data_IF_752432587177
#
_entry.id   IF_752432587177
#
_cell.length_a   1.000
_cell.length_b   1.000
_cell.length_c   1.000
_cell.angle_alpha   90.00
_cell.angle_beta   90.00
_cell.angle_gamma   90.00
#
_symmetry.space_group_name_H-M   'P 1'
#
loop_
_entity.id
_entity.type
_entity.pdbx_description
1 polymer ?
#
# COMPACT_ATOMS: atom_id res chain seq x y z
N UNK A 1 8.01 -20.54 3.21
CA UNK A 1 8.04 -19.70 1.65
C UNK A 1 6.88 -18.75 2.03
N UNK A 2 7.43 -17.31 1.83
CA UNK A 2 6.14 -16.31 1.41
C UNK A 2 5.50 -16.83 -0.10
N UNK A 3 5.94 -17.14 -0.87
CA UNK A 3 5.54 -17.37 -2.17
C UNK A 3 4.99 -15.93 -3.15
N UNK A 4 6.76 -15.61 -2.92
CA UNK A 4 7.14 -14.61 -3.86
C UNK A 4 7.10 -14.89 -5.22
N UNK A 5 6.72 -16.21 -5.66
CA UNK A 5 6.92 -16.69 -6.97
C UNK A 5 5.29 -16.55 -7.30
N UNK A 6 4.53 -16.31 -6.90
CA UNK A 6 3.30 -16.41 -6.98
C UNK A 6 1.92 -15.34 -7.07
N UNK A 7 1.61 -14.80 -7.80
CA UNK A 7 0.66 -14.00 -8.08
C UNK A 7 -0.42 -13.58 -6.25
N UNK A 8 -0.48 -12.68 -4.95
CA UNK A 8 -1.21 -12.36 -4.32
C UNK A 8 -2.05 -11.40 -4.50
N UNK A 9 -3.37 -11.63 -3.35
CA UNK A 9 -4.07 -10.49 -3.68
C UNK A 9 -3.50 -9.97 -2.10
N UNK A 10 -3.10 -8.73 -2.48
CA UNK A 10 -2.34 -8.06 -1.15
C UNK A 10 -2.74 -6.78 -0.73
N UNK A 11 -2.86 -6.33 0.59
CA UNK A 11 -3.61 -5.10 1.02
C UNK A 11 -2.75 -3.68 0.82
N UNK A 12 -1.53 -4.30 -0.12
CA UNK A 12 -0.83 -2.96 0.32
C UNK A 12 0.37 -3.07 -0.57
N UNK A 13 0.28 -2.30 -1.58
CA UNK A 13 1.68 -2.11 -3.14
C UNK A 13 2.04 -0.91 -3.00
N UNK A 14 4.16 -0.95 -3.07
CA UNK A 14 4.09 0.39 -3.32
C UNK A 14 3.55 1.01 -4.90
N UNK A 15 3.77 2.23 -4.79
CA UNK A 15 3.73 2.74 -6.01
C UNK A 15 4.92 3.14 -7.20
N UNK A 16 5.97 2.22 -6.66
CA UNK A 16 7.08 2.55 -7.72
C UNK A 16 6.66 2.02 -9.10
N UNK A 17 5.58 1.22 -9.16
CA UNK A 17 5.13 0.71 -10.57
C UNK A 17 3.89 0.23 -10.16
N UNK A 18 2.61 0.65 -10.81
CA UNK A 18 1.21 0.21 -10.66
C UNK A 18 0.82 0.57 -12.08
N UNK A 19 -0.38 -0.58 -12.18
CA UNK A 19 -1.31 -0.77 -13.21
C UNK A 19 -2.28 -0.59 -12.51
N UNK A 20 -3.03 0.37 -13.00
CA UNK A 20 -4.46 0.62 -12.47
C UNK A 20 -5.81 0.84 -13.72
N UNK A 21 -6.68 -0.14 -12.84
CA UNK A 21 -8.01 -0.12 -13.24
C UNK A 21 -8.31 1.25 -12.90
N UNK A 22 -8.78 2.17 -14.33
CA UNK A 22 -9.38 3.75 -13.73
C UNK A 22 -10.53 3.96 -13.58
N UNK A 23 -11.46 2.85 -13.27
CA UNK A 23 -12.79 2.91 -12.36
C UNK A 23 -12.93 2.38 -11.31
N UNK A 24 -11.32 1.72 -10.72
CA UNK A 24 -11.70 1.54 -9.37
C UNK A 24 -10.66 2.63 -8.34
N UNK A 25 -9.55 3.36 -9.31
CA UNK A 25 -9.02 4.77 -8.82
C UNK A 25 -9.72 5.79 -8.81
N UNK A 26 -10.73 5.91 -9.56
CA UNK A 26 -11.93 7.24 -9.26
C UNK A 26 -12.81 6.81 -8.47
N UNK A 27 -13.01 5.69 -8.06
CA UNK A 27 -13.81 5.06 -7.19
C UNK A 27 -13.11 5.41 -5.87
N UNK A 28 -12.15 5.38 -5.70
CA UNK A 28 -11.25 5.03 -4.62
C UNK A 28 -10.84 7.03 -4.38
N UNK A 29 -10.78 7.48 -5.24
CA UNK A 29 -11.08 9.26 -5.42
C UNK A 29 -9.22 8.95 -5.80
N UNK A 30 -8.63 8.10 -6.30
CA UNK A 30 -7.42 8.31 -6.40
C UNK A 30 -6.36 8.49 -5.68
N UNK A 31 -4.98 9.35 -5.21
CA UNK A 31 -4.57 9.54 -4.17
C UNK A 31 -5.55 10.42 -3.32
N UNK A 32 -4.64 10.50 -1.70
CA UNK A 32 -5.46 11.07 -0.55
C UNK A 32 -4.11 12.50 -0.82
N UNK A 33 -4.44 13.57 -1.16
CA UNK A 33 -3.78 14.91 -1.52
C UNK A 33 -3.50 15.23 0.15
N UNK A 34 -3.58 15.08 1.03
CA UNK A 34 -3.39 15.22 2.29
C UNK A 34 -1.74 14.82 2.59
N UNK A 35 -1.45 13.55 1.71
CA UNK A 35 -0.27 12.93 1.69
C UNK A 35 0.81 13.80 0.56
N UNK A 36 1.94 14.63 0.68
CA UNK A 36 2.57 15.06 -0.15
C UNK A 36 3.55 13.61 -0.68
N UNK A 37 3.69 12.94 0.46
CA UNK A 37 4.81 12.11 0.36
C UNK A 37 4.86 11.00 1.37
N UNK A 38 4.57 9.60 0.77
CA UNK A 38 4.27 8.61 2.22
C UNK A 38 3.14 9.00 2.63
N UNK A 39 2.18 8.20 2.75
CA UNK A 39 2.29 6.89 2.49
C UNK A 39 1.04 6.59 1.28
N UNK A 40 1.20 7.60 0.85
CA UNK A 40 -0.01 7.85 -0.32
C UNK A 40 -0.38 6.51 -1.53
N UNK A 41 0.48 5.86 -1.76
CA UNK A 41 0.67 4.42 -2.17
C UNK A 41 0.11 3.10 -1.47
N UNK A 42 0.04 3.78 -0.33
CA UNK A 42 -0.12 2.57 0.60
C UNK A 42 -2.04 3.14 1.29
N UNK A 43 -2.06 3.76 1.17
CA UNK A 43 -3.28 4.41 1.75
C UNK A 43 -4.29 4.20 0.02
N UNK A 44 -4.42 4.61 -1.00
CA UNK A 44 -4.26 4.10 -2.36
C UNK A 44 -4.86 2.36 -2.48
N UNK A 45 -3.68 2.20 -1.96
CA UNK A 45 -4.17 0.42 -2.75
C UNK A 45 -5.04 -0.27 -1.39
N UNK A 46 -4.91 0.25 -0.38
CA UNK A 46 -5.41 -0.16 0.93
C UNK A 46 -7.44 0.16 0.72
N UNK A 47 -7.37 1.71 0.00
CA UNK A 47 -8.60 1.74 -0.49
C UNK A 47 -9.52 0.99 -1.41
N UNK A 48 -8.27 0.38 -2.56
CA UNK A 48 -8.96 -0.01 -3.54
C UNK A 48 -9.06 -1.60 -3.40
N UNK A 49 -8.60 -1.65 -2.01
CA UNK A 49 -8.33 -3.58 -1.84
C UNK A 49 -10.17 -3.71 -1.38
N UNK A 50 -10.54 -3.25 -1.35
CA UNK A 50 -11.92 -3.16 -0.48
C UNK A 50 -12.86 -3.68 -1.34
N UNK A 51 -12.87 -2.71 -2.33
CA UNK A 51 -13.87 -3.38 -3.58
C UNK A 51 -13.47 -3.94 -4.89
N UNK A 52 -12.00 -4.30 -4.79
CA UNK A 52 -11.18 -4.67 -6.65
C UNK A 52 -9.95 -5.70 -5.90
N UNK A 53 -9.51 -6.43 -6.34
CA UNK A 53 -8.23 -7.15 -6.45
C UNK A 53 -6.64 -6.23 -6.62
N UNK A 54 -5.86 -6.14 -5.82
CA UNK A 54 -4.71 -5.22 -5.47
C UNK A 54 -3.83 -6.50 -5.68
N UNK A 55 -3.38 -6.92 -6.82
CA UNK A 55 -2.38 -7.80 -6.63
C UNK A 55 -1.23 -7.71 -7.42
N UNK A 56 -0.35 -8.30 -6.23
CA UNK A 56 1.12 -8.65 -6.44
C UNK A 56 1.27 -9.48 -7.61
N UNK A 57 2.05 -9.52 -8.87
CA UNK A 57 2.52 -9.80 -10.08
C UNK A 57 3.75 -10.12 -10.02
N UNK A 58 4.22 -11.38 -10.49
CA UNK A 58 5.83 -11.42 -10.00
C UNK A 58 5.94 -11.98 -11.45
N UNK A 59 5.42 -12.39 -12.02
CA UNK A 59 5.87 -12.48 -13.61
C UNK A 59 6.76 -11.40 -14.43
N UNK A 60 6.47 -10.02 -13.84
CA UNK A 60 7.01 -9.09 -14.53
C UNK A 60 8.38 -8.38 -13.20
N UNK A 61 9.32 -8.27 -13.80
CA UNK A 61 10.00 -6.93 -12.71
C UNK A 61 10.90 -6.11 -13.23
N UNK A 62 10.65 -4.81 -12.70
CA UNK A 62 11.50 -3.61 -13.02
C UNK A 62 12.53 -3.35 -11.76
N UNK A 63 13.46 -2.79 -12.22
CA UNK A 63 14.39 -2.02 -11.84
C UNK A 63 14.07 -0.60 -11.14
N UNK A 64 14.37 -0.18 -10.09
CA UNK A 64 13.65 1.09 -9.43
C UNK A 64 14.78 1.51 -8.35
N UNK A 65 15.32 2.86 -9.16
CA UNK A 65 16.55 3.34 -8.12
C UNK A 65 15.75 3.88 -7.03
N UNK A 66 15.66 3.20 -6.27
CA UNK A 66 15.26 3.82 -4.82
C UNK A 66 16.34 4.86 -3.78
N UNK A 67 16.19 6.26 -3.94
CA UNK A 67 16.84 7.37 -3.43
C UNK A 67 17.01 7.46 -1.51
N UNK A 68 16.10 6.57 -1.09
CA UNK A 68 16.06 6.70 0.66
C UNK A 68 15.75 8.23 1.29
N UNK A 69 15.18 9.17 0.67
CA UNK A 69 15.40 10.52 0.78
C UNK A 69 15.11 10.83 2.17
N UNK A 70 13.82 10.16 3.14
CA UNK A 70 14.30 10.32 4.47
C UNK A 70 15.20 10.36 5.49
N UNK A 71 16.01 9.39 4.73
CA UNK A 71 17.61 9.28 5.49
C UNK A 71 18.46 10.34 5.65
N UNK A 72 18.26 10.74 4.49
CA UNK A 72 19.60 11.66 4.01
C UNK A 72 18.84 13.37 4.52
N UNK A 73 17.27 13.72 4.73
CA UNK A 73 17.00 15.03 4.54
C UNK A 73 15.87 14.76 5.86
N UNK A 74 16.59 16.07 6.70
CA UNK A 74 15.13 16.13 8.35
C UNK A 74 14.16 16.10 7.35
N UNK A 75 14.26 17.02 6.51
CA UNK A 75 12.85 18.10 6.00
C UNK A 75 11.81 16.64 5.20
N UNK A 76 12.36 15.85 4.81
CA UNK A 76 11.71 14.45 4.16
C UNK A 76 11.31 13.55 5.50
N UNK A 77 12.32 13.52 6.44
CA UNK A 77 11.63 12.54 7.84
C UNK A 77 10.56 13.37 8.49
N UNK A 78 10.17 14.67 8.71
CA UNK A 78 9.27 15.21 9.37
C UNK A 78 8.26 15.11 8.55
N UNK A 79 8.43 15.22 7.33
CA UNK A 79 7.19 14.93 6.20
C UNK A 79 7.01 13.21 6.14
N UNK A 80 7.48 12.70 6.30
CA UNK A 80 7.42 11.05 6.65
C UNK A 80 6.59 10.99 7.87
N UNK A 81 6.90 11.37 8.82
CA UNK A 81 6.46 11.41 10.16
C UNK A 81 5.01 11.82 10.36
N UNK A 82 5.09 12.99 9.86
CA UNK A 82 3.24 13.59 9.58
C UNK A 82 2.46 13.18 9.04
N UNK A 83 2.89 12.53 8.10
CA UNK A 83 2.43 12.11 7.22
C UNK A 83 1.66 10.40 7.46
N UNK A 84 2.67 9.32 8.09
CA UNK A 84 2.21 8.34 9.11
C UNK A 84 1.17 8.69 9.80
N UNK A 85 1.51 10.33 10.67
CA UNK A 85 0.41 10.65 11.59
C UNK A 85 -0.75 10.75 11.17
N UNK A 86 -0.93 11.16 10.27
CA UNK A 86 -1.79 11.31 9.05
C UNK A 86 -2.91 10.25 8.86
N UNK A 87 -1.77 9.22 8.34
CA UNK A 87 -2.47 7.87 7.93
C UNK A 87 -3.18 7.49 8.85
N UNK A 88 -2.18 6.84 10.13
CA UNK A 88 -3.08 6.73 11.60
C UNK A 88 -4.49 7.05 12.25
N UNK A 89 -4.07 8.32 11.84
CA UNK A 89 -5.66 8.93 12.24
C UNK A 89 -6.80 8.63 11.05
N UNK A 90 -6.25 8.47 10.32
CA UNK A 90 -6.87 7.81 8.97
C UNK A 90 -7.86 6.53 9.15
N UNK A 91 -6.85 5.89 9.49
CA UNK A 91 -6.98 4.21 9.41
C UNK A 91 -7.22 3.31 10.88
N UNK A 92 -6.56 4.52 12.14
CA UNK A 92 -6.38 3.93 13.97
C UNK A 92 -5.02 3.54 13.86
N UNK A 93 -5.08 3.46 14.76
CA UNK A 93 -3.23 3.81 15.90
C UNK A 93 -2.95 2.10 16.32
N UNK A 94 -3.93 1.79 17.13
CA UNK A 94 -3.53 0.77 17.70
C UNK A 94 -4.84 -0.43 17.10
N UNK A 95 -6.15 -0.10 16.88
CA UNK A 95 -7.25 -0.92 16.82
C UNK A 95 -7.63 -0.66 15.29
N UNK A 96 -6.88 -1.39 14.43
CA UNK A 96 -7.38 -1.31 13.24
C UNK A 96 -7.92 -2.86 12.49
N UNK A 97 -9.08 -2.90 12.48
CA UNK A 97 -9.77 -4.20 12.69
C UNK A 97 -9.94 -4.42 10.94
N UNK A 98 -9.66 -3.44 10.18
CA UNK A 98 -9.46 -3.63 8.90
C UNK A 98 -8.24 -4.15 8.51
N UNK A 99 -7.33 -3.44 9.29
CA UNK A 99 -5.72 -3.90 8.56
C UNK A 99 -6.06 -5.50 9.14
N UNK A 100 -6.23 -5.72 9.97
CA UNK A 100 -6.11 -7.29 11.07
C UNK A 100 -7.35 -8.26 9.68
N UNK A 101 -8.08 -7.71 9.37
CA UNK A 101 -9.17 -8.53 8.80
C UNK A 101 -8.61 -9.19 7.35
N UNK A 102 -7.82 -8.16 6.63
CA UNK A 102 -7.02 -7.81 5.24
C UNK A 102 -5.79 -9.00 5.62
N UNK A 103 -5.01 -8.86 6.15
CA UNK A 103 -4.29 -9.79 7.04
C UNK A 103 -4.43 -11.00 6.72
N UNK A 104 -5.68 -11.21 7.82
CA UNK A 104 -5.98 -12.83 7.79
C UNK A 104 -6.30 -12.99 6.99
N UNK A 105 -7.43 -12.67 5.60
CA UNK A 105 -7.61 -13.12 5.04
C UNK A 105 -6.22 -13.65 3.97
N UNK A 106 -5.48 -12.79 3.65
CA UNK A 106 -4.12 -13.23 2.72
C UNK A 106 -3.94 -14.30 3.43
N UNK A 107 -3.38 -14.25 4.91
CA UNK A 107 -2.50 -15.54 5.18
C UNK A 107 -3.31 -16.93 5.05
N UNK A 108 -4.54 -16.91 5.31
CA UNK A 108 -5.47 -18.04 4.72
C UNK A 108 -5.68 -18.23 3.25
N UNK A 109 -5.60 -17.05 2.37
CA UNK A 109 -5.13 -17.53 1.10
C UNK A 109 -3.39 -18.45 0.86
N UNK A 110 -2.99 -17.65 1.73
CA UNK A 110 -1.23 -18.44 1.39
C UNK A 110 -1.24 -20.04 2.14
N UNK A 111 -2.01 -20.11 2.96
CA UNK A 111 -2.12 -21.62 3.46
C UNK A 111 -2.42 -22.36 3.02
N UNK A 112 -3.83 -21.92 1.85
CA UNK A 112 -4.35 -23.04 1.10
C UNK A 112 -3.59 -23.26 -0.15
N UNK A 113 -2.17 -22.62 -0.15
CA UNK A 113 -1.60 -22.67 -1.64
C UNK A 113 -0.63 -24.08 -1.29
#
# INVERSE_FOLDING_TARGET
DSGYDKPMNVPYLSGCFMLLRTEAALKARLFDDRYFMYPEDIDLTRTIHRDYLTLYYPAVTIVHNHKKGSYHSMRLLWIHIINMCRYFNKWGWFRDTERTAFNQQLLNELELR
#
